data_IF_387227102098
#
_entry.id   IF_387227102098
#
_cell.length_a   1.000
_cell.length_b   1.000
_cell.length_c   1.000
_cell.angle_alpha   90.00
_cell.angle_beta   90.00
_cell.angle_gamma   90.00
#
_symmetry.space_group_name_H-M   'P 1'
#
loop_
_entity.id
_entity.type
_entity.pdbx_description
1 polymer ?
#
# COMPACT_ATOMS: atom_id res chain seq x y z
N UNK A 1 -10.74 8.41 -14.90
CA UNK A 1 -10.94 6.92 -14.90
C UNK A 1 -9.39 6.67 -14.89
N UNK A 2 -8.30 6.14 -13.51
CA UNK A 2 -7.31 5.80 -13.91
C UNK A 2 -7.10 4.19 -13.87
N UNK A 3 -7.06 3.22 -14.23
CA UNK A 3 -6.72 1.84 -14.36
C UNK A 3 -4.98 2.17 -13.71
N UNK A 4 -5.02 0.79 -12.84
CA UNK A 4 -3.88 0.21 -12.97
C UNK A 4 -3.71 -0.69 -14.22
N UNK A 5 -3.27 -0.22 -14.79
CA UNK A 5 -2.92 -0.62 -16.52
C UNK A 5 -4.31 -1.78 -16.76
N UNK A 6 -5.08 -1.35 -17.91
CA UNK A 6 -5.47 -1.91 -18.75
C UNK A 6 -4.58 -3.34 -19.78
N UNK A 7 -3.17 -3.62 -19.26
CA UNK A 7 -2.13 -4.65 -19.64
C UNK A 7 -2.48 -5.75 -19.46
N UNK A 8 -3.74 -6.39 -18.67
CA UNK A 8 -4.14 -7.55 -18.49
C UNK A 8 -5.44 -8.07 -19.06
N UNK A 9 -5.84 -7.68 -20.32
CA UNK A 9 -7.21 -8.50 -21.22
C UNK A 9 -7.86 -9.75 -20.27
N UNK A 10 -8.76 -9.00 -19.36
CA UNK A 10 -10.16 -9.61 -18.67
C UNK A 10 -10.21 -9.68 -17.42
N UNK A 11 -8.94 -8.74 -16.52
CA UNK A 11 -9.27 -8.37 -14.89
C UNK A 11 -9.92 -6.39 -15.11
N UNK A 12 -11.38 -6.81 -14.65
CA UNK A 12 -11.37 -5.34 -14.27
C UNK A 12 -11.31 -4.56 -12.62
N UNK A 13 -10.33 -4.09 -12.44
CA UNK A 13 -10.57 -3.75 -11.00
C UNK A 13 -11.32 -2.51 -10.62
N UNK A 14 -12.22 -2.82 -9.72
CA UNK A 14 -12.97 -1.52 -9.01
C UNK A 14 -12.58 -1.16 -7.64
N UNK A 15 -12.91 0.11 -7.10
CA UNK A 15 -12.02 0.71 -6.55
C UNK A 15 -13.13 1.72 -5.70
N UNK A 16 -12.59 1.82 -4.30
CA UNK A 16 -13.83 2.02 -3.37
C UNK A 16 -12.95 3.02 -2.09
N UNK A 17 -14.34 3.54 -2.17
CA UNK A 17 -13.62 5.06 -0.80
C UNK A 17 -13.53 4.16 1.04
N UNK A 18 -13.84 3.47 0.85
CA UNK A 18 -14.03 3.41 2.17
C UNK A 18 -12.93 1.93 2.39
N UNK A 19 -11.87 2.08 3.53
CA UNK A 19 -10.76 0.69 3.53
C UNK A 19 -11.22 -0.33 4.14
N UNK A 20 -12.11 -0.12 5.01
CA UNK A 20 -12.99 -1.14 5.44
C UNK A 20 -14.09 -2.18 4.75
N UNK A 21 -14.19 -1.79 3.62
CA UNK A 21 -15.40 -2.45 3.36
C UNK A 21 -15.38 -3.80 2.78
N UNK A 22 -16.36 -4.32 2.81
CA UNK A 22 -16.03 -5.93 2.84
C UNK A 22 -15.93 -6.47 1.26
N UNK A 23 -16.39 -5.77 0.58
CA UNK A 23 -15.78 -6.16 -0.82
C UNK A 23 -14.25 -5.90 -1.33
N UNK A 24 -13.61 -5.79 -0.59
CA UNK A 24 -12.70 -4.61 -0.59
C UNK A 24 -11.41 -5.89 0.18
N UNK A 25 -10.52 -6.35 -0.59
CA UNK A 25 -9.46 -7.30 -0.61
C UNK A 25 -7.80 -7.03 -0.63
N UNK A 26 -7.44 -5.81 -1.38
CA UNK A 26 -6.56 -5.75 -1.37
C UNK A 26 -6.51 -3.56 -0.63
N UNK A 27 -5.63 -3.15 0.11
CA UNK A 27 -5.36 -2.14 0.40
C UNK A 27 -3.96 -1.61 0.49
N UNK A 28 -3.45 -0.26 -0.53
CA UNK A 28 -2.54 0.35 -0.32
C UNK A 28 -2.45 1.37 0.49
N UNK A 29 -1.57 0.90 1.95
CA UNK A 29 -1.33 1.96 3.04
C UNK A 29 -0.17 2.72 2.47
N UNK A 30 -0.39 3.63 2.48
CA UNK A 30 0.35 5.00 2.38
C UNK A 30 1.37 5.34 3.99
N UNK A 31 2.40 5.33 4.46
CA UNK A 31 3.15 5.41 5.50
C UNK A 31 3.93 6.67 6.00
N UNK A 32 4.21 7.84 6.66
CA UNK A 32 5.29 8.34 7.33
C UNK A 32 5.74 8.21 8.01
N UNK A 33 7.34 7.98 7.35
CA UNK A 33 8.13 7.39 8.67
C UNK A 33 9.00 8.35 9.51
N UNK A 34 9.12 10.14 9.02
CA UNK A 34 9.31 11.07 9.30
C UNK A 34 8.94 11.95 10.74
N UNK A 35 7.34 11.01 10.74
CA UNK A 35 6.25 11.87 11.94
C UNK A 35 6.15 10.56 13.07
N UNK A 36 6.67 10.56 14.31
CA UNK A 36 6.24 9.43 15.21
C UNK A 36 4.80 8.82 15.53
N UNK A 37 3.75 10.24 15.34
CA UNK A 37 2.50 9.98 15.97
C UNK A 37 1.63 9.55 14.45
N UNK A 38 2.52 10.10 13.31
CA UNK A 38 2.05 9.01 12.15
C UNK A 38 2.40 7.77 12.29
N UNK A 39 3.36 7.20 12.34
CA UNK A 39 3.97 5.95 12.70
C UNK A 39 3.13 5.33 13.49
N UNK A 40 3.02 5.65 14.63
CA UNK A 40 1.57 5.36 15.34
C UNK A 40 0.22 4.78 14.85
N UNK A 41 -0.32 6.06 14.18
CA UNK A 41 -1.79 6.06 12.97
C UNK A 41 -1.22 4.80 12.24
N UNK A 42 -0.03 4.82 11.62
CA UNK A 42 0.21 3.67 10.65
C UNK A 42 -0.37 2.14 10.88
N UNK A 43 0.81 1.88 11.97
CA UNK A 43 0.51 0.50 13.12
C UNK A 43 -1.11 0.54 13.42
N UNK A 44 -1.71 1.03 13.72
CA UNK A 44 -3.06 1.28 14.61
C UNK A 44 -3.91 0.63 13.51
N UNK A 45 -3.84 1.47 11.97
CA UNK A 45 -4.42 1.64 10.89
C UNK A 45 -4.47 0.15 10.28
N UNK A 46 -3.24 -0.31 10.38
CA UNK A 46 -2.38 -1.47 9.97
C UNK A 46 -3.50 -2.72 10.99
N UNK A 47 -3.30 -2.81 11.53
CA UNK A 47 -4.13 -3.70 12.92
C UNK A 47 -5.59 -3.60 12.41
N UNK A 48 -6.35 -3.00 12.12
CA UNK A 48 -7.71 -2.57 11.82
C UNK A 48 -7.72 -3.69 10.79
N UNK A 49 -7.17 -3.14 9.68
CA UNK A 49 -7.26 -3.49 8.15
C UNK A 49 -7.23 -5.27 8.62
N UNK A 50 -5.80 -5.73 8.99
CA UNK A 50 -5.28 -7.44 9.21
C UNK A 50 -6.91 -7.62 10.29
N UNK A 51 -7.07 -7.07 10.83
CA UNK A 51 -8.45 -7.53 11.58
C UNK A 51 -9.82 -7.67 10.89
N UNK A 52 -10.14 -6.80 9.97
CA UNK A 52 -10.66 -7.53 8.83
C UNK A 52 -9.93 -8.13 7.63
N UNK A 53 -8.92 -8.98 7.88
CA UNK A 53 -8.78 -9.87 6.91
C UNK A 53 -8.46 -8.63 5.60
N UNK A 54 -7.84 -7.75 5.37
CA UNK A 54 -7.63 -7.36 4.32
C UNK A 54 -5.90 -7.70 3.89
N UNK A 55 -5.81 -8.06 2.63
CA UNK A 55 -4.26 -7.86 2.59
C UNK A 55 -3.64 -6.52 2.23
N UNK A 56 -2.41 -5.90 2.95
CA UNK A 56 -2.23 -4.81 2.83
C UNK A 56 -1.05 -4.57 2.09
N UNK A 57 -0.84 -3.97 1.11
CA UNK A 57 0.68 -3.49 0.70
C UNK A 57 0.94 -1.79 0.87
N UNK A 58 2.41 -1.45 2.06
CA UNK A 58 2.33 -0.88 2.65
C UNK A 58 3.57 0.03 1.39
N UNK A 59 3.60 1.16 1.42
CA UNK A 59 3.99 2.25 0.44
C UNK A 59 4.38 3.10 1.92
N UNK A 60 5.40 4.33 1.10
CA UNK A 60 5.69 5.39 1.70
C UNK A 60 7.02 5.62 2.62
N UNK A 61 7.54 6.53 2.86
CA UNK A 61 8.76 6.97 3.92
C UNK A 61 8.99 5.98 5.05
N UNK A 62 7.75 5.55 5.72
CA UNK A 62 8.08 4.77 6.62
C UNK A 62 8.67 3.21 6.20
N UNK A 63 8.32 2.33 5.22
CA UNK A 63 8.95 1.50 4.53
C UNK A 63 10.27 1.32 4.49
N UNK A 64 11.07 3.05 4.27
CA UNK A 64 12.29 3.20 4.11
C UNK A 64 12.77 3.25 5.32
N UNK A 65 12.04 4.06 6.31
CA UNK A 65 12.82 4.23 7.57
C UNK A 65 12.67 2.92 8.30
N UNK A 66 11.86 1.82 8.25
CA UNK A 66 12.45 0.33 9.17
C UNK A 66 13.45 -0.30 8.79
N UNK A 67 13.64 -0.65 7.30
CA UNK A 67 14.39 -1.33 6.25
C UNK A 67 15.78 -0.47 6.72
N UNK A 68 15.99 0.96 6.67
CA UNK A 68 16.94 1.70 6.68
C UNK A 68 17.68 1.69 8.31
N UNK A 69 16.47 1.78 9.54
CA UNK A 69 17.41 1.54 11.01
C UNK A 69 17.47 0.34 11.04
N UNK A 70 17.44 -0.42 10.32
CA UNK A 70 17.54 -2.07 10.83
C UNK A 70 16.75 -2.18 12.00
N UNK A 71 16.02 -2.11 12.86
CA UNK A 71 14.82 -2.20 13.53
C UNK A 71 14.92 -3.98 13.98
N UNK A 72 14.80 -4.46 14.68
CA UNK A 72 14.67 -6.07 15.12
C UNK A 72 12.88 -6.11 15.85
N UNK A 73 12.65 -4.93 15.84
CA UNK A 73 10.96 -4.96 15.76
C UNK A 73 10.62 -3.56 14.50
N UNK A 74 9.68 -4.06 13.83
CA UNK A 74 9.34 -3.55 12.59
C UNK A 74 7.53 -3.49 12.91
N UNK A 75 6.53 -2.88 13.49
CA UNK A 75 5.50 -2.99 13.71
C UNK A 75 4.43 -3.19 12.77
N UNK A 76 5.06 -3.12 11.68
CA UNK A 76 4.67 -2.55 10.01
C UNK A 76 4.49 -4.11 9.18
N UNK A 77 5.40 -4.29 9.13
CA UNK A 77 5.30 -5.91 8.12
C UNK A 77 6.51 -6.90 9.07
N UNK A 78 6.54 -6.62 10.00
CA UNK A 78 7.41 -7.67 10.59
C UNK A 78 7.12 -9.15 11.03
N UNK A 79 6.63 -10.49 10.84
CA UNK A 79 5.97 -11.53 10.92
C UNK A 79 4.31 -11.51 10.44
N UNK A 80 4.00 -10.06 9.90
CA UNK A 80 2.66 -10.10 9.87
C UNK A 80 2.29 -10.93 8.62
N UNK A 81 1.12 -11.87 8.31
CA UNK A 81 0.84 -12.87 7.22
C UNK A 81 -0.02 -11.62 6.59
N UNK A 82 -0.28 -11.24 4.97
CA UNK A 82 -1.04 -10.91 4.57
C UNK A 82 -0.06 -9.09 4.36
N UNK A 83 0.91 -9.01 4.69
CA UNK A 83 1.46 -7.62 4.48
C UNK A 83 2.52 -7.56 3.42
N UNK A 84 2.33 -6.70 3.29
CA UNK A 84 3.29 -6.59 1.34
C UNK A 84 4.23 -5.16 1.70
N UNK A 85 5.24 -4.44 0.85
CA UNK A 85 5.74 -3.86 0.86
C UNK A 85 5.69 -3.57 -0.76
N UNK A 86 5.11 -2.34 -1.29
CA UNK A 86 5.57 -1.85 -2.58
C UNK A 86 6.29 -0.12 -2.29
N UNK A 87 6.74 0.11 -3.98
CA UNK A 87 7.32 1.20 -3.83
C UNK A 87 6.82 1.78 -5.12
N UNK A 88 6.94 3.29 -4.78
CA UNK A 88 6.02 3.92 -5.65
C UNK A 88 6.81 3.71 -7.02
N UNK A 89 7.89 3.16 -7.24
CA UNK A 89 8.11 3.37 -8.80
C UNK A 89 7.92 1.91 -9.43
N UNK A 90 7.62 0.99 -8.76
CA UNK A 90 6.88 -0.40 -9.44
C UNK A 90 5.27 0.18 -9.59
N UNK A 91 4.54 0.99 -9.90
CA UNK A 91 3.19 1.06 -9.83
C UNK A 91 3.37 1.25 -11.68
N UNK A 92 4.38 1.83 -12.51
CA UNK A 92 4.40 1.83 -13.89
C UNK A 92 4.76 0.78 -14.57
N UNK A 93 5.57 -0.82 -13.91
CA UNK A 93 5.49 -1.95 -14.01
C UNK A 93 5.02 -3.09 -13.61
N UNK A 94 3.95 -2.92 -12.29
CA UNK A 94 3.61 -3.81 -11.75
C UNK A 94 2.17 -4.46 -12.67
N UNK A 95 1.78 -5.63 -12.33
CA UNK A 95 0.58 -5.84 -13.01
C UNK A 95 -0.12 -6.42 -11.80
N UNK A 96 -1.41 -6.71 -11.92
CA UNK A 96 -2.50 -7.45 -11.09
C UNK A 96 -1.96 -8.67 -10.61
N UNK A 97 -2.15 -9.37 -11.38
CA UNK A 97 -1.32 -10.76 -11.05
C UNK A 97 -0.37 -10.62 -10.21
N UNK A 98 0.63 -9.99 -10.30
CA UNK A 98 1.87 -9.98 -9.22
C UNK A 98 1.28 -9.22 -8.11
N UNK A 99 0.37 -8.36 -7.37
CA UNK A 99 0.08 -8.27 -6.54
C UNK A 99 -0.69 -8.90 -6.11
N UNK A 100 -1.68 -10.14 -6.66
CA UNK A 100 -2.43 -11.13 -5.98
C UNK A 100 -1.35 -12.33 -5.61
N UNK A 101 -0.23 -12.31 -6.01
CA UNK A 101 1.10 -13.37 -5.81
C UNK A 101 1.82 -12.63 -4.47
N UNK A 102 1.37 -11.45 -3.45
CA UNK A 102 2.10 -11.54 -2.78
C UNK A 102 3.33 -10.35 -3.43
N UNK A 103 3.61 -9.51 -4.04
CA UNK A 103 4.61 -8.86 -4.78
C UNK A 103 5.04 -7.83 -3.18
N UNK A 104 6.38 -7.79 -3.58
CA UNK A 104 7.55 -7.50 -2.60
C UNK A 104 8.29 -6.63 -3.06
N UNK A 105 8.35 -5.25 -2.90
CA UNK A 105 9.77 -4.76 -3.70
C UNK A 105 10.96 -5.07 -2.64
N UNK A 106 11.88 -4.93 -4.01
CA UNK A 106 13.44 -4.98 -3.83
C UNK A 106 14.03 -3.78 -3.30
N UNK A 107 13.45 -2.46 -4.13
CA UNK A 107 13.77 -1.18 -4.37
C UNK A 107 12.89 0.17 -3.78
N UNK A 108 13.50 0.46 -3.13
CA UNK A 108 12.95 1.84 -2.12
C UNK A 108 13.61 3.06 -2.57
N UNK A 109 14.82 3.09 -3.19
CA UNK A 109 15.64 4.57 -3.60
C UNK A 109 14.83 5.42 -4.08
N UNK A 110 15.00 6.80 -3.59
CA UNK A 110 14.92 8.10 -4.29
C UNK A 110 13.22 8.20 -4.28
N UNK A 111 12.93 9.15 -3.50
CA UNK A 111 11.36 9.80 -3.50
C UNK A 111 11.64 10.58 -4.76
N UNK A 112 11.60 9.73 -6.05
CA UNK A 112 11.50 10.77 -7.58
C UNK A 112 9.51 11.11 -7.63
N UNK A 113 9.46 12.23 -7.83
CA UNK A 113 8.27 12.77 -8.54
C UNK A 113 7.87 11.91 -9.46
N UNK A 114 7.19 10.80 -8.91
CA UNK A 114 6.42 9.76 -10.96
C UNK A 114 5.63 10.63 -11.33
N UNK A 115 5.32 10.99 -12.61
CA UNK A 115 4.38 11.21 -14.00
C UNK A 115 3.12 10.34 -13.55
N UNK A 116 3.09 9.46 -12.92
CA UNK A 116 2.25 8.84 -12.55
C UNK A 116 0.95 9.70 -11.73
N UNK A 117 -0.22 9.29 -12.72
CA UNK A 117 -1.39 9.80 -12.08
C UNK A 117 -1.21 9.82 -10.48
N UNK A 118 -1.37 10.84 -9.61
CA UNK A 118 -2.04 10.65 -8.14
C UNK A 118 -2.86 9.87 -8.26
N UNK A 119 -2.50 8.74 -7.60
CA UNK A 119 -3.77 7.96 -7.14
C UNK A 119 -4.86 8.70 -6.48
N UNK A 120 -6.28 8.10 -6.28
CA UNK A 120 -7.04 9.49 -5.56
C UNK A 120 -6.32 9.45 -3.57
N UNK A 121 -6.03 10.94 -3.50
CA UNK A 121 -5.83 11.05 -2.06
C UNK A 121 -7.72 11.34 -1.35
N UNK A 122 -7.70 10.73 -0.44
CA UNK A 122 -8.81 11.15 0.11
C UNK A 122 -8.75 11.54 1.49
N UNK A 123 -8.92 12.93 1.13
CA UNK A 123 -8.88 13.88 2.26
C UNK A 123 -9.58 13.76 3.34
N UNK A 124 -10.67 13.29 3.09
CA UNK A 124 -11.63 13.15 4.40
C UNK A 124 -11.80 12.05 4.94
N UNK A 125 -10.72 11.19 4.66
CA UNK A 125 -10.99 10.08 5.28
C UNK A 125 -9.33 10.02 5.77
N UNK A 126 -8.31 10.87 5.66
CA UNK A 126 -7.13 11.01 5.62
C UNK A 126 -6.10 9.71 5.21
N UNK A 127 -6.75 9.06 4.21
CA UNK A 127 -5.78 7.84 3.40
C UNK A 127 -5.60 8.07 2.00
N UNK A 128 -4.15 8.07 1.58
CA UNK A 128 -3.61 8.84 0.47
C UNK A 128 -4.10 8.17 -0.63
N UNK A 129 -4.12 6.65 -0.65
CA UNK A 129 -4.35 5.82 -2.13
C UNK A 129 -5.26 4.63 -1.91
N UNK A 130 -5.68 4.06 -3.30
CA UNK A 130 -6.51 3.31 -3.52
C UNK A 130 -6.54 2.00 -3.65
N UNK A 131 -7.69 1.65 -3.43
CA UNK A 131 -8.33 0.37 -3.11
C UNK A 131 -8.71 -0.64 -4.15
N UNK A 132 -8.13 -2.13 -4.43
CA UNK A 132 -8.74 -2.74 -5.46
C UNK A 132 -9.64 -4.30 -4.80
N UNK A 133 -10.72 -3.93 -5.47
CA UNK A 133 -11.52 -5.15 -5.37
C UNK A 133 -11.32 -6.17 -6.59
N UNK A 134 -11.28 -7.38 -6.23
CA UNK A 134 -11.22 -8.57 -7.43
C UNK A 134 -12.97 -8.93 -7.61
#
# INVERSE_FOLDING_TARGET
>A
MFTLTEKEPGIQAKYYSDPYDKEVDFVFLNTCGFISSARDEAAHTLEKLLEKRKSVYLLGCAVQYYKDINKTENPLFEGKKNVYTISRNDFENISLKKLLQGYNSTDYKDFEFTTSPRVYTNIDHKFEYLKIAE
#
